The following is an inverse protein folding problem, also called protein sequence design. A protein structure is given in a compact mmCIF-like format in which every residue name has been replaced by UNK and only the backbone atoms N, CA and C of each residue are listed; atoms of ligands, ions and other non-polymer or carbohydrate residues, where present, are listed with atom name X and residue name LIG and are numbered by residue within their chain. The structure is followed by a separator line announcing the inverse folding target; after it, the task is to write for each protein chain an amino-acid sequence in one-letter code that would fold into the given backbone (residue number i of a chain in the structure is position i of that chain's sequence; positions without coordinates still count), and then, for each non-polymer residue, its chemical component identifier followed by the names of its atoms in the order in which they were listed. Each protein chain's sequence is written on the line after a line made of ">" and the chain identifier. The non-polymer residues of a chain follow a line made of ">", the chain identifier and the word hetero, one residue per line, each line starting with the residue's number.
data_IF_097934132602
#
_entry.id   IF_097934132602
#
_cell.length_a   1.000
_cell.length_b   1.000
_cell.length_c   1.000
_cell.angle_alpha   90.00
_cell.angle_beta   90.00
_cell.angle_gamma   90.00
#
_symmetry.space_group_name_H-M   'P 1'
#
loop_
_entity.id
_entity.type
_entity.pdbx_description
1 polymer ?
#
# COMPACT_ATOMS: atom_id res chain seq x y z
N UNK A 1 4.94 -21.92 -5.51
CA UNK A 1 4.68 -21.06 -4.44
C UNK A 1 3.57 -20.63 -4.03
N UNK A 2 2.77 -19.95 -5.34
CA UNK A 2 1.87 -18.93 -5.16
C UNK A 2 0.48 -20.18 -4.52
N UNK A 3 0.51 -21.21 -5.51
CA UNK A 3 -0.61 -22.20 -5.76
C UNK A 3 -0.66 -22.70 -4.24
N UNK A 4 0.06 -22.83 -3.51
CA UNK A 4 0.65 -23.47 -1.88
C UNK A 4 0.13 -22.20 -0.89
N UNK A 5 0.50 -20.86 -1.46
CA UNK A 5 -0.23 -19.63 -0.29
C UNK A 5 -1.60 -20.19 -0.44
N UNK A 6 -2.44 -19.82 -1.60
CA UNK A 6 -3.84 -20.30 -1.91
C UNK A 6 -4.49 -21.46 -1.24
N UNK A 7 -3.78 -22.33 -0.58
CA UNK A 7 -4.55 -23.48 -0.37
C UNK A 7 -4.78 -23.18 1.55
N UNK A 8 -6.07 -23.42 1.41
CA UNK A 8 -6.51 -22.66 2.98
C UNK A 8 -6.37 -23.48 3.64
N UNK A 9 -6.31 -24.37 3.67
CA UNK A 9 -6.13 -25.97 4.74
C UNK A 9 -5.11 -27.21 4.54
N UNK A 10 -4.66 -26.96 3.38
CA UNK A 10 -3.58 -28.19 3.37
C UNK A 10 -2.52 -27.85 2.73
N UNK A 11 -1.17 -27.95 3.05
CA UNK A 11 0.13 -27.76 2.98
C UNK A 11 0.41 -29.29 1.82
N UNK A 12 0.87 -28.85 0.76
CA UNK A 12 1.11 -29.54 0.02
C UNK A 12 2.56 -30.61 0.38
N UNK A 13 2.37 -32.10 0.43
CA UNK A 13 3.90 -32.08 1.10
C UNK A 13 5.37 -32.27 0.77
N UNK A 14 5.28 -31.11 -0.50
CA UNK A 14 6.79 -30.61 -0.90
C UNK A 14 6.99 -29.61 -0.21
N UNK A 15 6.09 -28.94 0.48
CA UNK A 15 5.76 -27.74 1.08
C UNK A 15 6.75 -28.10 3.01
N UNK A 16 6.07 -29.45 3.07
CA UNK A 16 6.42 -29.79 4.19
C UNK A 16 8.15 -30.04 4.37
N UNK A 17 8.68 -30.38 3.44
CA UNK A 17 9.93 -30.44 3.28
C UNK A 17 10.77 -29.38 3.19
N UNK A 18 10.03 -28.03 2.76
CA UNK A 18 10.59 -26.47 2.77
C UNK A 18 10.18 -25.94 3.98
N UNK A 19 9.37 -26.15 4.71
CA UNK A 19 9.22 -25.36 6.00
C UNK A 19 10.10 -25.32 6.96
N UNK A 20 11.32 -26.14 7.26
CA UNK A 20 12.68 -25.88 7.81
C UNK A 20 13.23 -24.70 7.77
N UNK A 21 13.19 -24.60 6.05
CA UNK A 21 13.97 -23.38 5.16
C UNK A 21 13.43 -22.12 5.37
N UNK A 22 11.72 -22.04 5.42
CA UNK A 22 10.89 -20.69 5.25
C UNK A 22 10.71 -20.63 6.63
N UNK A 23 10.24 -21.54 7.50
CA UNK A 23 9.73 -21.06 9.19
C UNK A 23 11.08 -19.87 8.98
N UNK A 24 12.37 -20.10 9.22
CA UNK A 24 13.45 -19.00 9.66
C UNK A 24 13.68 -17.94 9.19
N UNK A 25 12.73 -17.90 7.62
CA UNK A 25 13.45 -16.82 6.76
C UNK A 25 12.11 -15.96 7.14
N UNK A 26 10.65 -16.51 7.35
CA UNK A 26 9.71 -15.91 7.71
C UNK A 26 9.75 -15.12 8.93
N UNK A 27 10.56 -16.05 10.02
CA UNK A 27 10.83 -15.04 11.26
C UNK A 27 12.00 -14.26 11.22
N UNK A 28 13.02 -14.22 10.28
CA UNK A 28 13.87 -13.28 9.93
C UNK A 28 13.02 -12.29 9.55
N UNK A 29 12.37 -12.28 8.05
CA UNK A 29 11.26 -10.94 7.96
C UNK A 29 10.58 -10.26 8.57
N UNK A 30 9.96 -11.34 9.66
CA UNK A 30 9.21 -10.69 10.92
C UNK A 30 10.26 -9.64 11.82
N UNK A 31 11.31 -10.05 12.22
CA UNK A 31 12.31 -8.91 12.95
C UNK A 31 12.37 -7.79 11.96
N UNK A 32 12.95 -7.87 10.77
CA UNK A 32 13.43 -6.85 9.81
C UNK A 32 12.30 -5.96 9.48
N UNK A 33 11.03 -6.37 9.51
CA UNK A 33 9.68 -5.43 9.17
C UNK A 33 9.37 -5.16 10.57
N UNK A 34 9.58 -5.53 11.77
CA UNK A 34 9.19 -5.11 13.15
C UNK A 34 10.65 -3.64 12.80
N UNK A 35 11.71 -3.95 12.98
CA UNK A 35 12.60 -2.77 13.01
C UNK A 35 12.68 -1.94 12.33
N UNK A 36 12.51 -2.17 10.81
CA UNK A 36 11.74 -1.26 10.18
C UNK A 36 10.55 0.03 10.33
N UNK A 37 9.76 -1.14 10.96
CA UNK A 37 8.80 -0.11 11.40
C UNK A 37 8.85 1.16 12.74
N UNK A 38 9.86 0.47 14.03
CA UNK A 38 9.98 1.11 14.93
C UNK A 38 10.83 1.87 14.81
N UNK A 39 12.01 1.64 14.04
CA UNK A 39 13.13 2.75 13.42
C UNK A 39 12.71 4.08 12.37
N UNK A 40 11.45 3.71 11.89
CA UNK A 40 10.64 5.03 10.74
C UNK A 40 10.71 5.95 11.65
N UNK A 41 11.07 7.40 11.29
CA UNK A 41 11.04 8.48 11.52
C UNK A 41 9.70 9.25 10.51
N UNK A 42 8.18 8.72 11.47
CA UNK A 42 7.64 9.63 10.28
C UNK A 42 7.18 11.12 9.95
N UNK A 43 7.43 11.55 8.84
CA UNK A 43 7.07 12.72 8.32
C UNK A 43 5.40 13.01 8.41
N UNK A 44 4.81 14.32 9.05
CA UNK A 44 4.15 14.75 9.18
C UNK A 44 3.72 15.98 7.71
N UNK A 45 2.37 15.64 7.46
CA UNK A 45 1.79 16.44 6.34
C UNK A 45 1.09 17.51 6.96
N UNK A 46 1.38 18.31 6.20
CA UNK A 46 -0.25 19.47 6.86
C UNK A 46 -1.69 19.28 6.59
N UNK A 47 -1.66 18.23 6.29
CA UNK A 47 -3.05 17.97 5.97
C UNK A 47 -3.12 16.54 6.06
N UNK A 48 -4.15 15.90 6.61
CA UNK A 48 -5.12 14.16 7.41
C UNK A 48 -4.42 13.67 5.87
N UNK A 49 -3.75 12.12 6.24
CA UNK A 49 -3.23 11.33 5.56
C UNK A 49 -4.12 10.41 5.71
N UNK A 50 -4.85 9.92 5.07
CA UNK A 50 -5.43 8.23 4.84
C UNK A 50 -4.71 7.18 4.12
N UNK A 51 -4.20 6.05 4.65
CA UNK A 51 -3.33 5.27 3.95
C UNK A 51 -4.38 3.72 3.73
N UNK A 52 -4.53 3.45 2.68
CA UNK A 52 -5.09 2.27 1.83
C UNK A 52 -4.08 1.12 1.97
N UNK A 53 -4.38 0.12 2.32
CA UNK A 53 -3.37 -1.28 1.93
C UNK A 53 -3.80 -2.16 2.18
N UNK A 54 -2.96 -3.19 1.99
CA UNK A 54 -3.15 -4.44 2.71
C UNK A 54 -2.14 -5.56 3.47
N UNK A 55 -2.18 -6.25 3.93
CA UNK A 55 -1.13 -7.03 4.60
C UNK A 55 -1.02 -8.52 3.69
N UNK A 56 -1.14 -8.77 2.93
CA UNK A 56 -1.39 -9.53 1.79
C UNK A 56 -0.47 -9.25 0.48
N UNK A 57 -0.09 -9.84 -0.10
CA UNK A 57 0.73 -9.83 -1.31
C UNK A 57 -0.41 -10.26 -2.65
N UNK A 58 -0.23 -9.40 -3.64
CA UNK A 58 -1.32 -9.15 -4.50
C UNK A 58 -2.36 -8.34 -4.62
N UNK A 59 -3.18 -8.16 -5.15
CA UNK A 59 -4.31 -7.37 -6.08
C UNK A 59 -5.16 -7.69 -4.54
N UNK A 60 -5.63 -7.15 -3.65
CA UNK A 60 -6.94 -7.02 -3.20
C UNK A 60 -7.98 -5.97 -3.48
N UNK A 61 -7.81 -5.05 -4.29
CA UNK A 61 -8.45 -4.05 -4.84
C UNK A 61 -8.69 -2.46 -3.59
N UNK A 62 -7.10 -2.70 -3.70
CA UNK A 62 -6.94 -1.17 -2.86
C UNK A 62 -6.89 0.02 -4.38
N UNK A 63 -6.92 0.04 -5.34
CA UNK A 63 -6.71 0.69 -6.45
C UNK A 63 -8.32 1.08 -6.86
N UNK A 64 -9.49 0.24 -6.74
CA UNK A 64 -10.59 0.45 -7.02
C UNK A 64 -11.22 1.22 -5.58
N UNK A 65 -10.89 1.32 -4.31
CA UNK A 65 -11.27 1.57 -3.12
C UNK A 65 -11.27 3.03 -3.26
N UNK A 66 -9.38 3.00 -3.52
CA UNK A 66 -8.95 4.85 -3.70
C UNK A 66 -9.71 5.55 -4.43
N UNK A 67 -9.91 4.92 -5.66
CA UNK A 67 -10.84 5.87 -6.91
C UNK A 67 -12.12 5.99 -5.76
N UNK A 68 -12.34 5.24 -5.38
CA UNK A 68 -14.06 5.33 -4.80
C UNK A 68 -14.06 6.43 -3.63
N UNK A 69 -13.10 6.05 -2.71
CA UNK A 69 -13.00 7.11 -1.36
C UNK A 69 -12.54 8.46 -1.81
N UNK A 70 -11.79 8.85 -3.17
CA UNK A 70 -11.41 9.66 -3.65
C UNK A 70 -12.56 11.06 -3.63
N UNK A 71 -13.54 9.94 -4.61
CA UNK A 71 -14.67 10.14 -5.38
C UNK A 71 -15.74 10.90 -4.10
N UNK A 72 -15.70 9.68 -3.08
CA UNK A 72 -16.84 10.17 -2.35
C UNK A 72 -16.30 11.34 -1.14
N UNK A 73 -14.89 11.56 -1.15
CA UNK A 73 -14.22 12.95 -0.67
C UNK A 73 -14.45 13.93 -1.27
N UNK A 74 -14.79 14.06 -2.56
CA UNK A 74 -15.20 15.28 -3.37
C UNK A 74 -16.41 15.34 -3.19
N UNK A 75 -17.21 14.53 -3.51
CA UNK A 75 -18.55 14.62 -3.18
C UNK A 75 -18.93 15.72 -1.71
N UNK A 76 -18.06 15.49 -0.67
CA UNK A 76 -18.51 15.68 0.34
C UNK A 76 -17.76 17.30 1.00
N UNK A 77 -17.02 17.77 -0.30
CA UNK A 77 -16.12 19.11 -0.35
C UNK A 77 -15.09 18.85 0.15
N UNK A 78 -14.73 18.04 0.29
CA UNK A 78 -13.19 17.64 0.51
C UNK A 78 -12.20 17.83 -0.81
N UNK A 79 -10.93 18.19 -1.52
CA UNK A 79 -9.85 18.42 -2.02
C UNK A 79 -8.95 17.58 -1.77
N UNK A 80 -9.03 15.51 -2.34
CA UNK A 80 -7.89 14.85 -2.36
C UNK A 80 -6.90 14.98 -3.35
N UNK A 81 -5.88 14.98 -2.89
CA UNK A 81 -4.61 14.20 -3.89
C UNK A 81 -4.46 12.83 -2.98
N UNK A 82 -3.52 12.32 -4.27
CA UNK A 82 -2.92 11.02 -4.43
C UNK A 82 -1.98 10.31 -4.36
N UNK A 83 -1.63 10.07 -3.82
CA UNK A 83 0.01 9.69 -3.77
C UNK A 83 0.36 7.69 -3.82
N UNK A 84 1.05 7.32 -4.73
CA UNK A 84 1.14 5.76 -4.94
C UNK A 84 2.92 5.60 -5.09
N UNK A 85 3.74 4.37 -4.97
CA UNK A 85 4.71 4.30 -5.08
C UNK A 85 5.34 4.14 -6.78
N UNK A 86 4.05 4.32 -7.83
CA UNK A 86 4.52 3.95 -9.14
C UNK A 86 5.48 2.79 -9.59
N UNK A 87 4.87 1.34 -8.48
CA UNK A 87 5.33 0.12 -8.92
C UNK A 87 5.34 0.06 -10.25
N UNK A 88 6.63 -0.37 -10.86
CA UNK A 88 6.81 -0.44 -12.53
C UNK A 88 7.30 0.38 -13.21
N UNK A 89 7.43 1.70 -12.38
CA UNK A 89 8.45 2.89 -12.93
C UNK A 89 9.37 3.38 -12.40
N UNK A 90 9.87 4.39 -13.65
CA UNK A 90 11.04 4.88 -12.64
C UNK A 90 10.95 6.15 -12.06
N UNK A 91 10.72 6.22 -10.35
CA UNK A 91 9.80 6.74 -9.59
C UNK A 91 10.90 7.26 -8.05
N UNK A 92 12.27 7.65 -8.69
CA UNK A 92 13.38 7.75 -7.74
C UNK A 92 13.24 9.18 -7.26
N UNK A 93 12.46 10.39 -8.16
CA UNK A 93 12.03 11.68 -7.66
C UNK A 93 10.45 11.65 -7.77
N UNK A 94 9.73 12.15 -6.95
CA UNK A 94 8.56 12.55 -7.19
C UNK A 94 8.50 13.36 -8.17
N UNK A 95 7.14 12.54 -8.88
CA UNK A 95 6.59 13.17 -10.22
C UNK A 95 5.00 12.84 -10.46
N UNK A 96 4.37 14.40 -10.75
CA UNK A 96 2.93 14.38 -11.40
C UNK A 96 2.46 12.97 -12.08
N UNK A 97 1.55 12.51 -12.40
CA UNK A 97 0.84 11.75 -13.12
C UNK A 97 -0.02 11.71 -13.67
N UNK A 98 -0.04 11.55 -15.21
CA UNK A 98 -0.95 12.31 -15.63
C UNK A 98 -1.70 11.22 -16.80
N UNK A 99 -2.90 11.14 -17.78
CA UNK A 99 -3.57 10.38 -18.14
C UNK A 99 -3.29 9.51 -19.05
N UNK A 100 -2.38 10.70 -19.84
CA UNK A 100 -1.37 9.98 -20.75
C UNK A 100 0.19 9.75 -20.47
N UNK A 101 0.08 9.68 -19.29
CA UNK A 101 1.89 9.12 -18.63
C UNK A 101 1.98 8.39 -18.94
N UNK A 102 4.01 7.39 -19.62
CA UNK A 102 4.05 6.19 -19.77
C UNK A 102 3.98 5.11 -18.93
N UNK A 103 3.69 4.11 -18.48
CA UNK A 103 3.59 3.30 -17.65
C UNK A 103 4.86 2.93 -17.15
N UNK A 104 5.96 3.02 -17.94
CA UNK A 104 6.96 2.62 -17.86
C UNK A 104 7.71 4.15 -16.78
N UNK A 105 7.41 5.15 -16.59
CA UNK A 105 7.79 6.10 -16.07
C UNK A 105 7.07 6.02 -14.84
N UNK A 106 6.07 5.92 -14.79
CA UNK A 106 5.07 6.18 -13.41
C UNK A 106 4.07 4.92 -13.06
N UNK A 107 4.40 3.77 -13.61
CA UNK A 107 3.84 2.57 -13.51
C UNK A 107 1.98 2.41 -13.62
N UNK A 108 1.63 1.31 -13.78
CA UNK A 108 0.53 1.25 -14.73
C UNK A 108 -1.25 1.70 -13.90
N UNK A 109 -0.89 1.20 -12.44
CA UNK A 109 -1.81 1.47 -11.63
C UNK A 109 -1.68 3.07 -11.21
N UNK A 110 -0.81 3.95 -10.59
CA UNK A 110 -1.23 5.13 -10.91
C UNK A 110 -1.56 6.26 -12.12
N UNK A 111 -1.81 5.38 -13.20
CA UNK A 111 -2.37 5.78 -14.34
C UNK A 111 -3.87 5.85 -14.41
N UNK A 112 -4.04 4.64 -13.72
CA UNK A 112 -5.57 4.14 -13.49
C UNK A 112 -6.04 5.58 -12.67
N UNK A 113 -5.29 4.91 -11.65
CA UNK A 113 -5.87 6.36 -10.35
C UNK A 113 -6.10 8.10 -10.81
N UNK A 114 -5.34 8.49 -11.99
CA UNK A 114 -5.25 9.52 -12.82
C UNK A 114 -6.12 9.71 -13.29
N UNK A 115 -6.94 8.59 -14.34
CA UNK A 115 -7.52 8.90 -15.25
C UNK A 115 -9.31 8.50 -14.61
N UNK A 116 -9.31 7.86 -13.45
CA UNK A 116 -10.63 7.84 -13.14
C UNK A 116 -10.74 8.54 -11.60
N UNK A 117 -10.15 8.29 -10.71
CA UNK A 117 -10.41 9.45 -9.34
C UNK A 117 -10.70 11.01 -9.64
N UNK A 118 -10.24 11.85 -11.20
CA UNK A 118 -10.61 12.94 -10.51
C UNK A 118 -9.50 13.90 -9.86
N UNK A 119 -8.89 13.23 -9.20
CA UNK A 119 -7.69 14.00 -8.23
C UNK A 119 -6.14 13.72 -8.83
N UNK A 120 -5.89 14.77 -8.29
CA UNK A 120 -4.45 15.10 -8.63
C UNK A 120 -3.40 13.82 -8.51
N UNK A 121 -2.95 13.34 -8.63
CA UNK A 121 -1.93 12.11 -8.74
C UNK A 121 -0.46 12.25 -8.72
N UNK A 122 -0.04 11.80 -7.73
CA UNK A 122 1.87 11.80 -7.48
C UNK A 122 2.30 10.50 -7.34
N UNK A 123 3.63 10.36 -8.12
CA UNK A 123 4.06 9.11 -7.63
C UNK A 123 6.01 9.51 -6.95
N UNK A 124 6.75 8.31 -6.30
CA UNK A 124 7.62 8.57 -5.75
C UNK A 124 7.74 7.44 -4.46
N UNK A 125 8.94 6.80 -4.46
CA UNK A 125 9.52 5.94 -3.84
C UNK A 125 9.48 6.05 -2.25
N UNK A 126 9.43 7.58 -1.80
CA UNK A 126 9.73 8.26 -0.54
C UNK A 126 8.22 8.49 -0.94
N UNK A 127 6.73 8.90 -0.19
CA UNK A 127 5.89 8.88 -0.14
C UNK A 127 5.67 10.69 0.54
N UNK A 128 6.24 10.39 1.48
CA UNK A 128 6.47 11.85 2.35
C UNK A 128 6.91 12.90 1.06
N UNK A 129 7.63 12.69 0.80
CA UNK A 129 8.18 14.01 -0.67
C UNK A 129 7.20 13.75 -1.06
N UNK A 130 6.71 12.56 -2.34
CA UNK A 130 5.73 12.82 -2.91
C UNK A 130 4.27 13.65 -2.86
N UNK A 131 4.12 13.27 -1.03
CA UNK A 131 3.05 14.32 -0.61
C UNK A 131 3.16 15.43 -0.61
N UNK A 132 4.59 15.63 -0.12
CA UNK A 132 4.93 17.42 -0.35
C UNK A 132 5.25 18.06 -1.59
N UNK A 133 5.67 17.41 -2.42
CA UNK A 133 5.54 18.23 -4.02
C UNK A 133 4.28 17.94 -4.58
N UNK A 134 3.22 17.59 -4.33
CA UNK A 134 1.87 17.12 -4.73
C UNK A 134 0.94 18.22 -3.79
N UNK A 135 1.37 18.74 -2.73
CA UNK A 135 0.67 20.18 -1.90
C UNK A 135 1.31 21.21 -2.51
N UNK A 136 2.24 21.11 -2.85
CA UNK A 136 3.26 22.48 -2.84
C UNK A 136 2.60 22.72 -4.80
N UNK A 137 2.16 21.47 -5.41
CA UNK A 137 1.77 21.80 -6.70
C UNK A 137 0.10 22.52 -6.94
N UNK A 138 -0.38 21.67 -5.65
CA UNK A 138 -1.87 22.02 -5.49
C UNK A 138 -2.33 22.31 -4.28
N UNK A 139 -2.23 23.73 -3.21
CA UNK A 139 -2.21 24.10 -2.21
C UNK A 139 -4.04 23.83 -2.11
N UNK A 140 -4.45 23.86 -2.71
CA UNK A 140 -6.15 23.17 -2.76
C UNK A 140 -6.51 21.86 -2.17
N UNK A 141 -5.40 21.10 -2.15
CA UNK A 141 -5.65 20.13 -1.32
C UNK A 141 -5.85 20.40 -0.23
N UNK A 142 -6.63 19.43 0.68
CA UNK A 142 -6.95 19.06 1.96
C UNK A 142 -7.00 17.88 2.56
N UNK A 143 -6.87 16.65 2.01
CA UNK A 143 -6.56 15.45 2.79
C UNK A 143 -5.79 14.61 0.93
N UNK A 144 -5.18 13.41 1.86
CA UNK A 144 -3.96 12.93 1.00
C UNK A 144 -4.49 11.48 1.38
N UNK A 145 -4.82 10.71 -0.11
CA UNK A 145 -5.09 9.39 -0.14
C UNK A 145 -3.89 8.87 -0.34
N UNK A 146 -3.01 7.96 0.54
CA UNK A 146 -1.97 7.06 0.32
C UNK A 146 -2.29 5.73 -0.41
N UNK A 147 -2.05 5.07 -2.01
CA UNK A 147 -2.71 4.30 -2.02
C UNK A 147 -1.06 3.02 -2.35
N UNK A 148 -1.50 1.79 -1.69
CA UNK A 148 -0.76 0.78 -1.51
C UNK A 148 0.57 0.99 -0.67
N UNK A 149 0.28 2.28 0.96
CA UNK A 149 1.20 2.96 1.94
C UNK A 149 1.48 2.37 2.95
N UNK A 150 0.31 1.14 3.52
CA UNK A 150 0.39 -0.01 5.17
C UNK A 150 1.60 0.32 5.26
N UNK A 151 3.01 -0.13 4.68
CA UNK A 151 4.54 -0.67 5.02
C UNK A 151 4.96 0.59 4.86
N UNK A 152 4.57 2.01 4.45
CA UNK A 152 5.36 2.54 4.47
C UNK A 152 5.75 3.61 5.47
N UNK A 153 6.18 3.56 6.71
CA UNK A 153 5.93 3.96 7.92
C UNK A 153 6.97 5.33 7.77
N UNK A 154 7.35 5.64 6.94
CA UNK A 154 8.07 7.15 6.97
C UNK A 154 6.93 8.02 6.84
N UNK A 155 5.80 8.10 6.62
CA UNK A 155 4.93 8.76 6.02
C UNK A 155 4.04 8.79 6.82
N UNK A 156 3.46 9.56 8.20
CA UNK A 156 2.75 9.83 9.10
C UNK A 156 1.18 10.04 8.85
N UNK A 157 0.59 9.41 9.32
CA UNK A 157 -1.04 8.97 9.07
C UNK A 157 -1.79 8.67 9.96
N UNK A 158 -3.08 9.33 9.56
CA UNK A 158 -4.05 9.65 10.16
C UNK A 158 -5.07 9.06 10.59
N UNK A 159 -5.51 7.88 9.66
CA UNK A 159 -6.14 6.94 8.77
C UNK A 159 -5.56 5.68 8.47
N UNK A 160 -5.62 4.72 9.05
CA UNK A 160 -5.57 3.67 8.25
C UNK A 160 -6.50 2.37 7.97
N UNK A 161 -6.97 2.00 6.24
CA UNK A 161 -7.62 1.03 5.75
C UNK A 161 -6.99 -0.18 5.22
N UNK A 162 -7.48 -0.83 5.89
CA UNK A 162 -6.94 -2.41 5.00
C UNK A 162 -7.69 -3.42 4.57
N UNK A 163 -7.49 -3.73 3.26
CA UNK A 163 -8.41 -4.25 1.94
C UNK A 163 -8.35 -5.78 1.94
N UNK A 164 -9.07 -6.48 2.64
CA UNK A 164 -9.08 -7.90 2.39
C UNK A 164 -10.25 -8.06 0.54
N UNK A 165 -9.74 -8.78 -0.22
CA UNK A 165 -10.54 -10.10 -0.88
C UNK A 165 -11.00 -10.97 -0.38
N UNK A 166 -11.81 -11.64 -1.19
CA UNK A 166 -12.31 -12.94 -0.62
C UNK A 166 -10.94 -14.32 -0.06
N UNK A 167 -10.04 -14.11 -0.69
CA UNK A 167 -9.26 -15.04 0.08
C UNK A 167 -8.57 -14.75 1.38
N UNK A 168 -9.20 -13.83 2.09
CA UNK A 168 -8.65 -13.68 3.42
C UNK A 168 -7.19 -13.51 3.54
N UNK A 169 -6.54 -13.84 4.48
CA UNK A 169 -5.35 -14.07 4.88
C UNK A 169 -4.66 -15.17 4.86
N UNK A 170 -5.49 -16.65 3.92
CA UNK A 170 -5.05 -17.48 3.28
C UNK A 170 -4.70 -18.19 4.21
N UNK A 171 -3.22 -18.89 3.96
CA UNK A 171 -2.63 -19.78 5.00
C UNK A 171 -2.11 -19.10 6.33
N UNK A 172 -2.53 -18.02 6.39
CA UNK A 172 -1.64 -16.87 7.49
C UNK A 172 -0.45 -16.57 8.22
N UNK A 173 0.16 -16.91 6.80
CA UNK A 173 1.67 -17.26 7.16
C UNK A 173 2.37 -15.97 6.81
N UNK A 174 3.45 -15.62 7.13
CA UNK A 174 4.23 -13.97 6.79
C UNK A 174 5.32 -14.41 5.54
N UNK A 175 5.91 -13.86 4.58
CA UNK A 175 6.65 -13.99 3.47
C UNK A 175 7.84 -14.61 4.62
N UNK A 176 8.42 -15.63 3.15
CA UNK A 176 8.29 -16.51 2.22
C UNK A 176 7.42 -17.65 2.48
N UNK A 177 7.30 -18.02 3.71
CA UNK A 177 6.23 -19.23 3.91
C UNK A 177 4.87 -19.00 3.57
N UNK A 178 4.12 -17.67 3.41
CA UNK A 178 2.79 -17.71 3.13
C UNK A 178 2.87 -16.63 2.66
N UNK A 179 1.53 -15.62 2.26
CA UNK A 179 1.29 -14.55 1.49
C UNK A 179 1.56 -13.06 2.14
N UNK A 180 1.67 -12.95 3.31
CA UNK A 180 1.65 -11.92 4.70
C UNK A 180 2.78 -11.45 4.21
N UNK A 181 2.36 -9.43 4.35
CA UNK A 181 3.89 -8.74 4.41
C UNK A 181 4.15 -8.39 6.03
N UNK A 182 2.54 -8.83 6.83
CA UNK A 182 2.45 -8.24 8.15
C UNK A 182 2.13 -9.39 8.82
N UNK A 183 1.86 -9.26 10.30
CA UNK A 183 1.05 -10.59 11.09
C UNK A 183 0.25 -9.97 11.09
N UNK A 184 -1.59 -11.27 11.36
CA UNK A 184 -2.57 -10.37 11.33
C UNK A 184 -3.09 -9.51 12.59
N UNK A 185 -2.18 -10.05 13.65
CA UNK A 185 -2.22 -9.04 14.90
C UNK A 185 -2.40 -7.45 14.45
N UNK A 186 -1.61 -7.40 13.37
CA UNK A 186 -1.56 -5.82 12.55
C UNK A 186 -2.74 -5.18 12.62
N UNK A 187 -4.04 -6.11 12.19
CA UNK A 187 -4.99 -5.35 12.05
C UNK A 187 -5.99 -5.01 13.42
N UNK A 188 -5.59 -4.82 14.37
CA UNK A 188 -6.21 -4.58 15.76
C UNK A 188 -5.85 -3.15 16.05
N UNK A 189 -5.04 -2.66 15.07
CA UNK A 189 -4.55 -1.33 15.67
C UNK A 189 -4.84 -0.55 14.13
N UNK A 190 -5.69 -0.43 13.16
CA UNK A 190 -5.98 0.12 12.06
C UNK A 190 -7.37 0.45 11.92
N UNK A 191 -7.81 1.90 11.68
CA UNK A 191 -9.10 2.07 11.77
C UNK A 191 -10.38 1.73 11.09
N UNK A 192 -9.63 0.54 10.26
CA UNK A 192 -10.86 0.18 8.81
C UNK A 192 -10.31 -1.33 8.55
N UNK A 193 -11.22 -2.30 8.29
CA UNK A 193 -10.83 -3.55 7.62
C UNK A 193 -12.00 -3.49 6.30
#
# INVERSE_FOLDING_TARGET
>A
LQRHWFAQRRLSPALWLLLPLFLPLAWLFSILAGINRRNAKPVRLPVPVIVIGNITVGGAGKTPLTIWLARQLRERGWHPGIVSRGYGGNTSVPQPVRADSLPSQVGDEPILLARRSAAPVWVGRNRAAAGQALLAAHPEINVILCDDGLQHYRLARDVEVVVFDGRGVMNGWLLPAGPLREPVERLAGVDAV
#
